data_IF_612552323019
#
_entry.id   IF_612552323019
#
_cell.length_a   1.000
_cell.length_b   1.000
_cell.length_c   1.000
_cell.angle_alpha   90.00
_cell.angle_beta   90.00
_cell.angle_gamma   90.00
#
_symmetry.space_group_name_H-M   'P 1'
#
loop_
_entity.id
_entity.type
_entity.pdbx_description
1 polymer ?
#
# COMPACT_ATOMS: atom_id res chain seq x y z
N UNK A 1 -85.46 10.90 -16.58
CA UNK A 1 -85.11 12.09 -17.31
C UNK A 1 -83.07 12.53 -16.17
N UNK A 2 -82.04 12.27 -17.46
CA UNK A 2 -81.05 12.63 -16.77
C UNK A 2 -79.84 11.61 -16.14
N UNK A 3 -79.24 11.66 -16.99
CA UNK A 3 -78.28 10.91 -17.21
C UNK A 3 -77.04 11.72 -15.87
N UNK A 4 -76.10 11.13 -14.99
CA UNK A 4 -74.50 11.68 -14.96
C UNK A 4 -73.64 10.23 -14.76
N UNK A 5 -72.74 9.82 -15.45
CA UNK A 5 -71.72 9.29 -14.51
C UNK A 5 -70.29 10.13 -13.46
N UNK A 6 -70.47 9.50 -11.98
CA UNK A 6 -69.16 9.89 -11.10
C UNK A 6 -68.17 8.44 -11.13
N UNK A 7 -67.02 9.06 -11.55
CA UNK A 7 -65.42 7.91 -11.42
C UNK A 7 -65.45 7.57 -9.64
N UNK A 8 -65.24 6.24 -10.15
CA UNK A 8 -64.00 5.65 -8.92
C UNK A 8 -62.41 6.86 -8.79
N UNK A 9 -62.43 6.55 -7.69
CA UNK A 9 -60.96 6.90 -7.57
C UNK A 9 -60.31 5.21 -6.76
N UNK A 10 -59.32 4.55 -7.42
CA UNK A 10 -58.52 3.17 -6.51
C UNK A 10 -57.81 3.93 -5.49
N UNK A 11 -58.20 3.48 -4.25
CA UNK A 11 -57.27 3.07 -3.04
C UNK A 11 -58.05 2.50 -2.44
N UNK A 12 -56.82 1.52 -1.65
CA UNK A 12 -57.87 0.52 -0.50
C UNK A 12 -57.86 -0.74 -0.27
N UNK A 13 -57.46 -1.57 -1.30
CA UNK A 13 -57.49 -3.26 -1.00
C UNK A 13 -56.67 -4.07 -1.40
N UNK A 14 -55.62 -3.90 -0.65
CA UNK A 14 -54.11 -4.84 -0.50
C UNK A 14 -54.01 -5.30 0.54
N UNK A 15 -54.61 -6.26 1.56
CA UNK A 15 -54.22 -6.06 3.24
C UNK A 15 -53.22 -7.34 2.77
N UNK A 16 -52.46 -7.40 3.54
CA UNK A 16 -50.85 -8.02 4.00
C UNK A 16 -51.08 -9.53 3.35
N UNK A 17 -50.06 -9.87 2.86
CA UNK A 17 -49.44 -10.58 2.81
C UNK A 17 -47.66 -11.14 2.38
N UNK A 18 -47.16 -10.91 3.63
CA UNK A 18 -45.48 -10.44 3.91
C UNK A 18 -45.51 -12.03 3.81
N UNK A 19 -44.33 -12.81 2.64
CA UNK A 19 -43.99 -14.06 3.49
C UNK A 19 -43.18 -13.70 4.23
N UNK A 20 -42.82 -14.64 5.17
CA UNK A 20 -41.64 -15.31 5.98
C UNK A 20 -40.33 -15.35 5.50
N UNK A 21 -39.68 -14.67 4.67
CA UNK A 21 -38.24 -15.28 3.99
C UNK A 21 -37.40 -15.71 5.52
N UNK A 22 -37.42 -17.01 5.57
CA UNK A 22 -36.67 -17.77 6.57
C UNK A 22 -35.37 -17.07 6.18
N UNK A 23 -34.67 -16.52 6.63
CA UNK A 23 -32.96 -16.35 6.53
C UNK A 23 -32.49 -17.53 6.12
N UNK A 24 -31.85 -17.91 5.65
CA UNK A 24 -30.71 -19.01 5.70
C UNK A 24 -29.46 -18.30 6.67
N UNK A 25 -29.17 -18.05 7.43
CA UNK A 25 -28.09 -17.92 8.89
C UNK A 25 -26.86 -19.10 8.67
N UNK A 26 -26.23 -18.09 7.57
CA UNK A 26 -25.40 -19.06 7.26
C UNK A 26 -24.34 -18.98 8.97
N UNK A 27 -23.93 -20.05 9.44
CA UNK A 27 -22.86 -20.48 10.22
C UNK A 27 -22.02 -20.26 10.54
N UNK A 28 -21.32 -18.80 10.31
CA UNK A 28 -20.14 -18.39 10.27
C UNK A 28 -19.71 -19.65 11.37
N UNK A 29 -18.48 -20.05 10.80
CA UNK A 29 -17.61 -21.29 11.62
C UNK A 29 -17.20 -20.49 12.97
N UNK A 30 -17.60 -21.52 13.99
CA UNK A 30 -17.11 -21.07 15.44
C UNK A 30 -15.52 -20.53 14.75
N UNK A 31 -15.47 -19.79 15.37
CA UNK A 31 -14.15 -19.28 16.01
C UNK A 31 -13.25 -19.87 17.13
N UNK A 32 -12.83 -20.85 16.87
CA UNK A 32 -12.54 -21.91 18.28
C UNK A 32 -11.08 -20.89 18.53
N UNK A 33 -11.50 -20.29 19.98
CA UNK A 33 -9.99 -19.59 20.24
C UNK A 33 -9.06 -20.31 20.64
N UNK A 34 -7.86 -20.32 20.11
CA UNK A 34 -6.73 -21.20 20.08
C UNK A 34 -5.77 -20.52 21.42
N UNK A 35 -6.33 -19.57 22.17
CA UNK A 35 -5.59 -18.86 23.01
C UNK A 35 -6.63 -18.75 24.84
N UNK A 36 -5.92 -18.95 25.94
CA UNK A 36 -6.94 -18.72 27.12
C UNK A 36 -7.46 -17.52 27.37
N UNK A 37 -7.01 -16.69 25.81
CA UNK A 37 -7.16 -15.53 26.04
C UNK A 37 -7.91 -14.63 25.03
N UNK A 38 -8.58 -13.71 24.62
CA UNK A 38 -8.66 -13.09 23.44
C UNK A 38 -7.78 -11.74 23.58
N UNK A 39 -6.38 -11.10 22.87
CA UNK A 39 -5.91 -10.32 23.34
C UNK A 39 -6.60 -8.99 22.76
N UNK A 40 -7.50 -8.05 24.07
CA UNK A 40 -7.93 -7.34 24.11
C UNK A 40 -7.35 -5.50 23.51
N UNK A 41 -6.13 -6.11 22.98
CA UNK A 41 -5.30 -4.93 22.68
C UNK A 41 -5.02 -4.76 21.22
N UNK A 42 -5.80 -4.58 20.28
CA UNK A 42 -5.07 -3.65 19.29
C UNK A 42 -6.13 -2.35 19.21
N UNK A 43 -6.12 -1.68 20.48
CA UNK A 43 -6.42 -0.27 20.20
C UNK A 43 -6.15 0.37 19.11
N UNK A 44 -6.46 0.89 17.96
CA UNK A 44 -6.30 1.65 17.15
C UNK A 44 -5.64 2.66 17.66
N UNK A 45 -4.47 2.46 17.23
CA UNK A 45 -3.30 3.41 17.68
C UNK A 45 -3.60 4.45 16.57
N UNK A 46 -3.91 5.97 17.01
CA UNK A 46 -3.64 6.70 16.45
C UNK A 46 -2.17 7.81 16.05
N UNK A 47 -1.71 8.02 14.70
CA UNK A 47 -0.84 8.44 14.90
C UNK A 47 -0.21 9.76 15.74
N UNK A 48 0.87 10.01 16.54
CA UNK A 48 1.11 11.40 17.22
C UNK A 48 0.93 12.19 15.94
N UNK A 49 0.17 13.40 16.60
CA UNK A 49 -0.30 14.43 15.67
C UNK A 49 1.02 15.83 15.27
N UNK A 50 0.94 16.04 14.14
CA UNK A 50 1.91 17.19 13.91
C UNK A 50 1.58 17.98 14.82
N UNK A 51 2.71 19.02 15.49
CA UNK A 51 2.90 20.32 15.97
C UNK A 51 2.13 21.40 14.76
N UNK A 52 1.29 22.29 15.04
CA UNK A 52 0.67 23.21 14.29
C UNK A 52 1.82 24.10 14.11
N UNK A 53 2.36 24.52 12.99
CA UNK A 53 3.27 25.67 12.55
C UNK A 53 2.70 26.35 11.51
N UNK A 54 3.02 27.56 12.38
CA UNK A 54 2.79 29.08 11.19
C UNK A 54 3.75 29.51 10.29
N UNK A 55 3.85 29.56 9.06
CA UNK A 55 4.44 29.82 7.87
C UNK A 55 5.71 30.86 8.55
N UNK A 56 5.39 31.78 9.14
CA UNK A 56 6.25 32.86 9.34
C UNK A 56 7.27 32.35 10.90
N UNK A 57 7.09 31.00 10.95
CA UNK A 57 8.34 30.61 12.32
C UNK A 57 9.18 29.69 11.66
N UNK A 58 8.71 29.19 10.16
CA UNK A 58 9.72 28.18 9.23
C UNK A 58 10.82 28.63 9.09
N UNK A 59 12.18 29.62 9.92
CA UNK A 59 13.18 29.95 9.04
C UNK A 59 13.95 29.51 8.10
N UNK A 60 13.79 28.30 7.89
CA UNK A 60 14.62 27.66 6.98
C UNK A 60 13.59 26.13 6.67
N UNK A 61 13.70 25.65 5.42
CA UNK A 61 13.26 24.37 5.03
C UNK A 61 13.70 23.85 3.38
N UNK A 62 14.31 22.13 3.61
CA UNK A 62 14.72 21.69 2.78
C UNK A 62 14.04 20.48 2.50
N UNK A 63 14.07 20.24 1.35
CA UNK A 63 14.05 18.96 0.90
C UNK A 63 14.68 17.86 0.38
N UNK A 64 14.44 16.47 1.02
CA UNK A 64 15.63 15.81 0.82
C UNK A 64 15.10 14.78 0.46
N UNK A 65 16.12 13.45 -0.19
CA UNK A 65 15.83 12.43 -0.80
C UNK A 65 16.78 10.88 -0.74
N UNK A 66 16.21 10.14 0.35
CA UNK A 66 17.14 9.44 0.85
C UNK A 66 16.33 7.79 0.46
N UNK A 67 17.46 7.14 0.18
CA UNK A 67 17.25 5.73 -0.37
C UNK A 67 17.09 4.71 0.76
N UNK A 68 15.98 3.84 1.71
CA UNK A 68 16.07 3.02 2.67
C UNK A 68 16.23 1.28 1.75
N UNK A 69 17.46 0.95 1.88
CA UNK A 69 17.77 -0.13 1.61
C UNK A 69 16.58 -1.04 2.52
N UNK A 70 16.40 -2.12 2.50
CA UNK A 70 15.64 -3.72 2.82
C UNK A 70 16.36 -4.37 3.22
N UNK A 71 17.54 -4.53 2.85
CA UNK A 71 18.47 -5.61 2.66
C UNK A 71 19.54 -5.42 4.14
N UNK A 72 19.30 -4.31 4.36
CA UNK A 72 20.02 -3.70 5.94
C UNK A 72 19.33 -4.23 7.42
N UNK A 73 20.12 -4.83 7.77
CA UNK A 73 19.58 -5.86 8.72
C UNK A 73 18.79 -4.84 10.01
N UNK A 74 18.87 -3.36 9.98
CA UNK A 74 17.92 -2.76 10.56
C UNK A 74 16.60 -2.48 10.32
N UNK A 75 16.75 -2.77 8.70
CA UNK A 75 15.09 -2.47 7.89
C UNK A 75 14.61 -3.79 7.76
N UNK A 76 15.34 -5.34 8.02
CA UNK A 76 14.19 -6.17 7.47
C UNK A 76 12.82 -6.37 8.35
N UNK A 77 12.52 -5.69 9.56
CA UNK A 77 10.88 -5.55 10.10
C UNK A 77 10.24 -5.12 8.88
N UNK A 78 10.64 -4.15 7.96
CA UNK A 78 9.64 -3.31 6.93
C UNK A 78 10.06 -4.55 5.56
N UNK A 79 10.41 -5.29 5.41
CA UNK A 79 10.58 -6.49 4.29
C UNK A 79 9.63 -7.34 4.41
N UNK A 80 9.64 -8.11 5.98
CA UNK A 80 9.23 -9.57 6.71
C UNK A 80 7.86 -9.15 6.93
N UNK A 81 7.01 -9.73 6.67
CA UNK A 81 7.00 -11.42 5.65
C UNK A 81 7.46 -10.91 4.75
N UNK A 82 7.56 -11.83 4.18
CA UNK A 82 7.33 -12.31 2.64
C UNK A 82 5.96 -12.39 1.72
N UNK A 83 5.21 -13.68 2.41
CA UNK A 83 4.03 -13.74 2.44
C UNK A 83 3.11 -13.23 3.72
N UNK A 84 2.13 -12.53 3.71
CA UNK A 84 1.23 -12.03 4.96
C UNK A 84 1.13 -13.64 5.89
N UNK A 85 1.54 -13.10 6.61
CA UNK A 85 1.09 -14.03 8.06
C UNK A 85 0.21 -13.68 9.06
N UNK A 86 -1.07 -14.22 9.35
CA UNK A 86 -1.74 -13.64 10.16
C UNK A 86 -2.11 -11.76 9.69
N UNK A 87 -2.29 -11.44 11.08
CA UNK A 87 -2.08 -9.59 10.75
C UNK A 87 -0.87 -8.96 10.78
N UNK A 88 0.42 -9.91 10.05
CA UNK A 88 1.54 -9.12 9.50
C UNK A 88 1.55 -9.03 8.25
N UNK A 89 2.17 -8.00 8.17
CA UNK A 89 2.40 -7.49 6.60
C UNK A 89 3.51 -6.76 6.17
N UNK A 90 4.63 -7.17 5.37
CA UNK A 90 5.77 -6.28 5.22
C UNK A 90 4.97 -4.56 4.46
N UNK A 91 5.74 -3.82 4.81
CA UNK A 91 5.52 -2.54 4.06
C UNK A 91 4.65 -2.28 2.68
N UNK A 92 5.30 -3.14 1.96
CA UNK A 92 4.61 -2.75 0.80
C UNK A 92 3.09 -3.36 0.64
N UNK A 93 2.95 -4.58 0.88
CA UNK A 93 1.64 -5.36 1.08
C UNK A 93 0.61 -4.40 2.06
N UNK A 94 1.07 -4.07 2.73
CA UNK A 94 0.04 -3.35 4.16
C UNK A 94 -0.40 -1.74 2.75
N UNK A 95 0.65 -1.23 1.76
CA UNK A 95 0.63 -0.24 1.33
C UNK A 95 -0.36 -0.55 0.08
N UNK A 96 -0.47 -1.98 -0.16
CA UNK A 96 -1.54 -2.13 -0.92
C UNK A 96 -2.80 -2.84 -0.57
N UNK A 97 -2.55 -3.16 0.45
CA UNK A 97 -4.00 -3.83 1.44
C UNK A 97 -4.83 -2.21 1.80
N UNK A 98 -4.12 -1.39 1.99
CA UNK A 98 -4.53 0.04 1.93
C UNK A 98 -5.37 0.91 0.92
N UNK A 99 -4.90 0.23 -0.45
CA UNK A 99 -5.51 0.79 -1.50
C UNK A 99 -6.43 0.07 -2.10
N UNK A 100 -6.22 -1.79 -1.85
CA UNK A 100 -7.31 -2.43 -2.27
C UNK A 100 -8.44 -2.14 -1.02
N UNK A 101 -8.33 -2.42 0.23
CA UNK A 101 -9.52 -2.07 1.10
C UNK A 101 -9.93 -1.20 1.93
N UNK A 102 -9.08 0.02 2.13
CA UNK A 102 -9.51 0.89 2.29
C UNK A 102 -9.37 2.29 1.41
N UNK A 103 -9.47 2.10 -0.11
CA UNK A 103 -9.56 2.85 -1.00
C UNK A 103 -8.32 4.05 -1.04
N UNK A 104 -7.42 4.03 -0.62
CA UNK A 104 -6.13 4.79 -0.26
C UNK A 104 -5.92 5.29 -1.33
N UNK A 105 -5.62 6.78 -1.88
CA UNK A 105 -4.95 7.38 -2.97
C UNK A 105 -3.59 7.40 -3.29
N UNK A 106 -3.42 6.83 -4.25
CA UNK A 106 -1.96 6.42 -4.38
C UNK A 106 -1.46 7.28 -5.72
N UNK A 107 0.19 7.69 -6.18
CA UNK A 107 0.35 8.26 -7.45
C UNK A 107 1.13 7.38 -8.01
N UNK A 108 1.64 8.15 -9.41
CA UNK A 108 2.11 7.87 -10.56
C UNK A 108 3.62 7.95 -9.97
N UNK A 109 4.89 7.16 -10.34
CA UNK A 109 6.21 7.52 -10.26
C UNK A 109 6.35 8.41 -11.35
N UNK A 110 5.95 7.97 -12.90
CA UNK A 110 6.27 8.66 -14.15
C UNK A 110 5.80 10.02 -14.04
N UNK A 111 5.02 10.67 -13.81
CA UNK A 111 4.05 11.48 -14.39
C UNK A 111 5.18 12.86 -13.22
N UNK A 112 4.79 13.15 -12.42
CA UNK A 112 5.45 13.81 -11.67
C UNK A 112 6.01 13.65 -9.79
N UNK A 113 6.88 14.90 -9.78
CA UNK A 113 7.54 14.71 -8.37
C UNK A 113 5.90 15.46 -7.42
N UNK A 114 4.92 15.65 -7.45
CA UNK A 114 4.52 16.39 -6.76
C UNK A 114 3.43 15.98 -6.33
N UNK A 115 3.12 14.83 -6.51
CA UNK A 115 1.68 14.04 -6.12
C UNK A 115 0.31 14.64 -7.15
N UNK A 116 0.42 14.70 -7.93
CA UNK A 116 -0.72 15.12 -8.18
C UNK A 116 -1.47 14.13 -9.27
N UNK A 117 -0.77 13.45 -9.97
CA UNK A 117 -1.64 12.21 -11.06
C UNK A 117 -2.06 10.83 -9.85
N UNK A 118 -3.42 10.28 -9.63
CA UNK A 118 -3.55 9.35 -8.96
C UNK A 118 -3.44 8.18 -10.07
N UNK A 119 -2.90 7.08 -9.51
CA UNK A 119 -2.84 5.58 -10.09
C UNK A 119 -3.80 4.26 -9.86
N UNK A 120 -4.59 4.08 -11.07
CA UNK A 120 -5.51 3.04 -10.59
C UNK A 120 -4.68 1.80 -10.23
N UNK A 121 -5.66 0.52 -9.55
CA UNK A 121 -4.79 -0.84 -9.25
C UNK A 121 -4.19 -1.27 -10.75
N UNK A 122 -4.89 -1.30 -11.78
CA UNK A 122 -4.31 -1.75 -12.81
C UNK A 122 -2.86 -0.87 -13.24
N UNK A 123 -2.89 0.23 -12.95
CA UNK A 123 -1.38 0.85 -13.12
C UNK A 123 -0.41 0.63 -12.33
N UNK A 124 -0.85 -0.16 -11.14
CA UNK A 124 -0.18 -0.56 -9.87
C UNK A 124 0.57 -1.98 -10.08
N UNK A 125 -0.73 -2.78 -11.01
CA UNK A 125 -0.29 -4.29 -11.94
C UNK A 125 0.56 -4.36 -13.15
N UNK A 126 0.94 -3.01 -13.64
CA UNK A 126 1.16 -2.91 -14.66
C UNK A 126 3.06 -2.40 -13.98
N UNK A 127 3.11 -1.47 -13.40
CA UNK A 127 4.07 -1.07 -12.39
C UNK A 127 5.00 -2.40 -11.80
N UNK A 128 4.13 -3.39 -11.15
CA UNK A 128 4.64 -4.76 -10.78
C UNK A 128 4.62 -5.93 -12.13
N UNK A 129 4.73 -5.17 -12.74
CA UNK A 129 4.83 -6.22 -14.42
C UNK A 129 3.90 -7.63 -14.15
N UNK A 130 2.94 -7.32 -13.98
CA UNK A 130 2.49 -8.57 -13.83
C UNK A 130 1.41 -8.78 -15.51
N UNK A 131 1.97 -9.48 -16.23
CA UNK A 131 1.71 -9.72 -17.10
C UNK A 131 0.63 -11.10 -17.61
N UNK A 132 -0.45 -10.58 -17.77
CA UNK A 132 -1.77 -11.79 -18.15
C UNK A 132 -0.76 -12.84 -19.25
N UNK A 133 -0.39 -13.76 -18.70
CA UNK A 133 0.31 -14.57 -19.99
C UNK A 133 -0.29 -15.86 -20.46
N UNK A 134 -0.45 -15.55 -21.54
CA UNK A 134 -1.54 -17.08 -22.13
C UNK A 134 -0.89 -18.16 -22.44
N UNK A 135 -1.15 -19.19 -21.28
CA UNK A 135 -0.70 -20.77 -21.36
C UNK A 135 -1.34 -21.61 -22.37
N UNK A 136 -0.80 -22.01 -22.95
CA UNK A 136 -1.64 -23.03 -23.68
C UNK A 136 -2.00 -24.69 -23.09
N UNK A 137 -2.96 -24.85 -22.43
CA UNK A 137 -3.35 -25.81 -21.37
C UNK A 137 -4.24 -27.07 -22.10
N UNK A 138 -3.92 -28.09 -22.21
CA UNK A 138 -4.92 -29.16 -22.58
C UNK A 138 -5.69 -29.58 -21.50
N UNK A 139 -6.80 -29.57 -22.33
CA UNK A 139 -8.26 -29.80 -21.56
C UNK A 139 -8.25 -31.59 -21.70
N UNK A 140 -8.43 -31.91 -20.44
CA UNK A 140 -8.38 -33.50 -20.23
C UNK A 140 -9.40 -34.44 -21.00
N UNK A 141 -10.53 -33.65 -21.13
CA UNK A 141 -11.56 -34.68 -21.52
C UNK A 141 -11.63 -34.36 -23.03
N UNK A 142 -11.00 -33.54 -24.01
CA UNK A 142 -11.60 -33.37 -25.42
C UNK A 142 -10.07 -33.21 -26.13
N UNK A 143 -8.45 -33.21 -25.47
CA UNK A 143 -7.57 -33.07 -26.42
C UNK A 143 -7.11 -31.82 -26.86
N UNK A 144 -7.81 -31.34 -26.67
CA UNK A 144 -7.87 -29.59 -27.25
C UNK A 144 -7.05 -28.46 -26.93
N UNK A 145 -6.27 -28.23 -27.06
CA UNK A 145 -5.27 -26.76 -26.19
C UNK A 145 -5.78 -25.66 -26.24
N UNK A 146 -6.33 -25.35 -25.23
CA UNK A 146 -7.51 -23.79 -24.98
C UNK A 146 -6.75 -22.66 -24.42
N UNK A 147 -6.27 -21.52 -24.76
CA UNK A 147 -5.52 -20.44 -24.14
C UNK A 147 -6.27 -20.47 -22.65
N UNK A 148 -5.33 -20.46 -22.08
CA UNK A 148 -5.79 -20.46 -20.53
C UNK A 148 -4.96 -18.69 -20.21
N UNK A 149 -5.54 -17.89 -19.77
CA UNK A 149 -5.01 -16.67 -19.33
C UNK A 149 -4.59 -17.23 -17.65
N UNK A 150 -3.24 -17.17 -17.60
CA UNK A 150 -2.73 -17.42 -16.40
C UNK A 150 -2.37 -15.71 -16.00
N UNK A 151 -3.04 -15.36 -15.18
CA UNK A 151 -2.38 -13.73 -14.32
C UNK A 151 -1.78 -14.04 -13.37
N UNK A 152 -0.55 -13.46 -13.67
CA UNK A 152 1.04 -13.62 -12.77
C UNK A 152 0.94 -12.58 -11.20
N UNK A 153 0.84 -13.55 -10.53
CA UNK A 153 0.69 -12.99 -8.79
C UNK A 153 1.67 -11.39 -8.92
N UNK A 154 1.44 -10.68 -8.31
CA UNK A 154 1.89 -9.49 -7.73
C UNK A 154 3.45 -9.74 -6.79
N UNK A 155 4.47 -9.94 -7.57
CA UNK A 155 5.66 -10.26 -6.85
C UNK A 155 6.01 -9.11 -6.35
N UNK A 156 6.01 -9.03 -4.69
CA UNK A 156 5.97 -8.15 -3.79
C UNK A 156 7.46 -8.48 -3.34
N UNK A 157 8.17 -9.16 -3.22
CA UNK A 157 9.14 -9.50 -2.19
C UNK A 157 10.51 -9.53 -3.36
N UNK A 158 9.63 -8.94 -4.26
CA UNK A 158 11.00 -7.67 -5.58
C UNK A 158 11.70 -6.51 -5.09
N UNK A 159 10.58 -6.08 -4.32
CA UNK A 159 10.69 -4.80 -3.76
C UNK A 159 12.33 -4.50 -2.87
N UNK A 160 12.49 -4.53 -2.88
CA UNK A 160 13.97 -4.26 -2.32
C UNK A 160 14.54 -2.79 -1.78
N UNK A 161 14.01 -1.95 -2.19
CA UNK A 161 14.37 -0.45 -1.85
C UNK A 161 13.23 0.44 -2.02
N UNK A 162 13.58 1.57 -0.88
CA UNK A 162 12.42 2.62 -1.18
C UNK A 162 13.20 4.33 -0.60
N UNK A 163 12.52 4.90 -2.15
CA UNK A 163 13.10 6.04 -1.99
C UNK A 163 11.97 7.02 -1.16
N UNK A 164 12.50 7.75 -0.42
CA UNK A 164 11.79 8.38 0.74
C UNK A 164 11.95 10.37 0.25
N UNK A 165 10.86 10.67 0.64
CA UNK A 165 10.93 11.97 0.29
C UNK A 165 10.52 13.23 2.00
N UNK A 166 11.84 13.98 2.21
CA UNK A 166 11.90 14.75 3.12
C UNK A 166 11.69 15.94 3.38
N UNK A 167 11.20 16.58 4.28
CA UNK A 167 11.27 18.07 4.64
C UNK A 167 11.55 18.04 5.95
N UNK A 168 13.47 18.90 5.90
CA UNK A 168 13.62 19.21 6.71
C UNK A 168 13.45 20.64 7.23
N UNK A 169 13.38 21.18 8.11
CA UNK A 169 12.58 22.49 8.60
C UNK A 169 13.01 22.81 9.97
N UNK A 170 13.40 24.14 10.24
CA UNK A 170 14.17 24.47 11.76
C UNK A 170 13.09 25.74 12.01
N UNK A 171 12.00 25.31 13.09
CA UNK A 171 11.08 25.98 13.64
C UNK A 171 11.65 26.54 14.53
N UNK A 172 11.62 28.05 14.50
CA UNK A 172 12.00 29.17 15.66
C UNK A 172 11.38 29.24 16.76
N UNK A 173 10.23 29.14 16.99
CA UNK A 173 9.30 28.65 18.47
C UNK A 173 10.10 28.17 19.19
N UNK A 174 10.49 26.68 18.82
CA UNK A 174 11.50 25.59 19.53
C UNK A 174 12.71 25.18 19.74
N UNK A 175 13.19 25.84 18.30
CA UNK A 175 14.85 25.81 18.55
C UNK A 175 15.52 24.94 18.04
N UNK A 176 13.93 24.06 16.87
CA UNK A 176 14.92 22.39 17.04
C UNK A 176 14.66 22.30 15.47
N UNK A 177 15.55 21.44 14.79
CA UNK A 177 15.48 21.11 13.45
C UNK A 177 14.66 19.82 13.62
N UNK A 178 13.15 19.85 12.83
CA UNK A 178 12.31 18.93 12.43
C UNK A 178 12.36 18.48 11.00
N UNK A 179 12.02 17.22 11.12
CA UNK A 179 12.03 16.00 10.06
C UNK A 179 10.51 15.34 9.87
N UNK A 180 10.17 16.08 8.29
CA UNK A 180 8.31 15.30 8.03
C UNK A 180 8.81 15.08 6.98
N UNK A 181 8.43 13.11 7.08
CA UNK A 181 8.17 11.95 5.45
C UNK A 181 7.07 12.52 4.78
N UNK A 182 7.43 13.11 3.54
CA UNK A 182 6.22 13.68 2.60
C UNK A 182 5.96 12.42 1.92
N UNK A 183 6.64 11.75 1.42
CA UNK A 183 6.15 10.20 0.31
C UNK A 183 7.12 9.06 0.45
N UNK A 184 6.78 7.75 0.24
CA UNK A 184 7.06 6.90 -0.01
C UNK A 184 6.84 6.23 -1.10
N UNK A 185 8.27 6.01 -2.12
CA UNK A 185 8.24 5.27 -3.11
C UNK A 185 8.93 3.97 -3.24
N UNK A 186 8.20 2.19 -2.98
CA UNK A 186 8.64 1.11 -3.65
C UNK A 186 9.22 1.46 -4.84
N UNK A 187 10.89 0.97 -5.10
CA UNK A 187 11.48 0.47 -5.99
C UNK A 187 11.91 -1.44 -5.97
N UNK A 188 11.03 -1.88 -7.18
CA UNK A 188 11.32 -3.05 -7.77
C UNK A 188 12.89 -2.91 -8.01
N UNK A 189 13.43 -4.13 -7.76
CA UNK A 189 14.63 -4.31 -7.95
C UNK A 189 14.56 -5.70 -8.80
N UNK A 190 14.79 -5.81 -10.41
CA UNK A 190 14.21 -7.43 -11.22
C UNK A 190 15.19 -7.84 -11.92
N UNK A 191 16.06 -8.60 -12.48
CA UNK A 191 16.69 -8.96 -13.34
C UNK A 191 15.78 -9.18 -14.60
N UNK A 192 15.89 -8.14 -15.43
CA UNK A 192 15.61 -8.22 -16.93
C UNK A 192 16.29 -9.18 -17.54
N UNK A 193 15.71 -10.32 -17.74
CA UNK A 193 15.89 -11.02 -19.04
C UNK A 193 15.23 -10.45 -20.43
N UNK A 194 16.66 -9.83 -20.65
CA UNK A 194 16.79 -9.01 -21.83
C UNK A 194 16.67 -10.49 -22.80
N UNK A 195 15.35 -10.18 -23.38
CA UNK A 195 15.28 -11.11 -24.51
C UNK A 195 16.20 -10.61 -25.84
N UNK A 196 17.30 -10.96 -26.03
CA UNK A 196 18.59 -10.62 -26.90
C UNK A 196 17.89 -10.42 -28.23
N UNK A 197 17.23 -9.57 -28.94
CA UNK A 197 16.84 -9.65 -30.32
C UNK A 197 17.89 -8.99 -31.36
N UNK A 198 19.21 -8.95 -30.38
CA UNK A 198 20.28 -8.62 -31.22
C UNK A 198 21.40 -9.41 -30.92
N UNK A 199 22.35 -10.32 -31.48
CA UNK A 199 23.07 -11.55 -31.21
C UNK A 199 24.39 -11.21 -30.96
N UNK A 200 24.39 -10.11 -29.97
CA UNK A 200 25.91 -9.93 -29.09
C UNK A 200 25.87 -10.75 -27.92
N UNK A 201 26.23 -11.90 -27.39
CA UNK A 201 26.76 -12.40 -26.55
C UNK A 201 28.03 -11.75 -25.46
N UNK A 202 27.64 -10.61 -24.66
CA UNK A 202 28.35 -9.88 -24.29
C UNK A 202 28.53 -11.04 -22.91
N UNK A 203 29.97 -11.14 -22.54
CA UNK A 203 30.37 -12.30 -21.44
C UNK A 203 30.41 -11.59 -20.68
N UNK A 204 29.40 -10.79 -19.81
CA UNK A 204 29.71 -10.10 -18.72
C UNK A 204 28.25 -10.99 -17.65
N UNK A 205 28.43 -11.82 -17.04
CA UNK A 205 27.72 -12.83 -16.29
C UNK A 205 26.99 -11.66 -15.10
N UNK A 206 27.20 -10.95 -15.25
CA UNK A 206 26.34 -9.71 -14.40
C UNK A 206 24.96 -9.82 -14.69
N UNK A 207 24.05 -10.11 -14.05
CA UNK A 207 22.32 -10.09 -14.29
C UNK A 207 22.31 -8.59 -13.74
N UNK A 208 21.85 -7.66 -14.97
CA UNK A 208 22.01 -6.14 -14.72
C UNK A 208 20.08 -6.22 -14.17
N UNK A 209 20.38 -5.73 -12.81
CA UNK A 209 19.45 -5.68 -12.05
C UNK A 209 18.88 -4.27 -12.19
N UNK A 210 17.50 -3.95 -13.17
CA UNK A 210 16.88 -2.78 -13.27
C UNK A 210 16.36 -2.50 -12.26
N UNK A 211 15.98 -1.06 -12.07
CA UNK A 211 15.16 -0.56 -10.96
C UNK A 211 14.14 -0.16 -11.71
N UNK A 212 12.73 -0.07 -11.20
CA UNK A 212 11.72 0.24 -11.32
C UNK A 212 11.05 0.88 -10.30
N UNK A 213 10.46 1.80 -10.04
CA UNK A 213 9.50 2.87 -9.48
C UNK A 213 8.23 2.09 -9.30
N UNK A 214 7.33 2.13 -8.39
CA UNK A 214 6.32 1.19 -8.40
C UNK A 214 5.31 2.52 -8.26
N UNK A 215 5.72 2.94 -6.87
CA UNK A 215 4.29 4.24 -6.68
C UNK A 215 4.62 5.29 -5.74
N UNK A 216 3.90 6.35 -6.01
CA UNK A 216 3.98 7.25 -4.69
C UNK A 216 2.99 6.98 -3.68
N UNK A 217 3.71 7.21 -2.63
CA UNK A 217 2.62 6.91 -1.55
C UNK A 217 2.73 8.41 -0.48
N UNK A 218 1.62 8.79 -0.21
CA UNK A 218 1.43 9.87 0.51
C UNK A 218 1.76 10.18 1.75
N UNK A 219 2.99 10.02 2.40
CA UNK A 219 2.66 9.94 3.79
C UNK A 219 1.96 10.03 5.14
N UNK A 220 1.31 11.12 4.96
CA UNK A 220 0.48 11.92 5.74
C UNK A 220 -1.03 11.47 5.71
N UNK A 221 -1.09 10.68 4.72
CA UNK A 221 -2.40 9.92 4.58
C UNK A 221 -2.32 8.52 4.83
N UNK A 222 -1.73 7.93 5.20
CA UNK A 222 -1.06 6.68 5.26
C UNK A 222 -0.67 6.77 6.76
N UNK A 223 -0.67 7.61 7.75
CA UNK A 223 -0.39 7.56 8.84
C UNK A 223 -1.29 6.48 9.99
N UNK A 224 -2.25 6.88 9.68
CA UNK A 224 -3.01 5.99 10.49
C UNK A 224 -3.27 4.36 10.25
N UNK A 225 -3.33 4.10 8.48
CA UNK A 225 -2.72 2.39 8.21
C UNK A 225 -1.59 1.65 9.00
N UNK A 226 -0.61 2.83 9.14
CA UNK A 226 0.57 2.83 9.36
C UNK A 226 1.05 2.42 11.16
N UNK A 227 -0.32 3.60 11.59
CA UNK A 227 -0.41 3.28 13.17
C UNK A 227 -1.14 2.26 13.95
N UNK A 228 -1.88 1.36 12.75
CA UNK A 228 -2.91 0.60 13.63
C UNK A 228 -1.91 -1.15 13.31
N UNK A 229 -0.91 -1.05 12.11
CA UNK A 229 -0.73 -2.46 12.00
C UNK A 229 1.30 -2.31 12.65
N UNK A 230 0.96 -3.64 12.73
CA UNK A 230 2.36 -4.26 14.02
C UNK A 230 3.86 -4.58 12.78
N UNK A 231 4.46 -4.48 13.38
CA UNK A 231 5.84 -4.94 12.35
C UNK A 231 6.25 -6.10 12.94
N UNK A 232 6.93 -6.78 11.74
CA UNK A 232 7.06 -8.38 12.44
C UNK A 232 8.80 -7.90 13.48
N UNK A 233 8.93 -8.85 14.13
CA UNK A 233 10.17 -8.56 14.90
C UNK A 233 10.40 -9.85 15.67
N UNK A 234 11.71 -10.46 14.71
CA UNK A 234 12.12 -11.91 14.85
C UNK A 234 13.04 -11.79 16.17
N UNK A 235 13.24 -10.83 17.05
CA UNK A 235 14.16 -10.80 18.25
C UNK A 235 13.31 -11.22 19.72
N UNK A 236 12.08 -10.75 19.54
CA UNK A 236 11.12 -10.43 20.65
C UNK A 236 9.71 -10.53 20.03
N UNK A 237 8.56 -11.05 20.30
CA UNK A 237 7.43 -11.38 19.73
C UNK A 237 6.55 -10.56 20.97
N UNK A 238 6.83 -10.11 22.02
CA UNK A 238 6.52 -9.10 23.03
C UNK A 238 6.36 -7.95 22.76
N UNK A 239 6.97 -7.37 22.17
CA UNK A 239 7.63 -5.89 21.61
C UNK A 239 6.73 -5.69 20.39
N UNK A 240 5.62 -4.69 20.43
CA UNK A 240 4.71 -4.48 19.77
C UNK A 240 4.92 -3.11 19.34
N UNK A 241 5.58 -2.73 18.22
CA UNK A 241 6.36 -1.78 17.64
C UNK A 241 5.34 -1.61 16.44
N UNK A 242 5.00 -0.58 16.11
CA UNK A 242 4.36 -0.06 14.56
C UNK A 242 4.84 0.43 13.40
N UNK A 243 4.31 0.10 12.15
CA UNK A 243 5.02 1.09 11.34
C UNK A 243 5.32 2.32 11.44
N UNK A 244 4.28 3.11 11.78
CA UNK A 244 4.34 4.60 12.46
C UNK A 244 5.30 4.66 13.19
N UNK A 245 5.86 4.09 14.74
CA UNK A 245 7.21 4.24 15.39
C UNK A 245 8.15 3.95 14.63
N UNK A 246 8.84 3.28 13.78
CA UNK A 246 10.32 2.98 12.85
C UNK A 246 10.71 4.29 12.21
N UNK A 247 9.24 5.04 11.83
CA UNK A 247 9.43 6.43 10.85
C UNK A 247 9.55 7.37 11.97
N UNK A 248 8.64 7.58 12.76
CA UNK A 248 8.71 8.62 14.14
C UNK A 248 9.82 8.72 14.70
N UNK A 249 10.21 7.42 14.89
CA UNK A 249 11.30 7.53 16.39
C UNK A 249 12.88 6.90 15.22
N UNK A 250 12.71 7.59 13.64
CA UNK A 250 13.93 6.82 12.72
C UNK A 250 14.72 5.61 12.79
N UNK A 251 13.38 4.82 13.25
CA UNK A 251 14.94 3.53 13.60
C UNK A 251 14.36 2.73 12.29
N UNK A 252 15.45 3.47 11.14
CA UNK A 252 16.01 3.07 10.01
C UNK A 252 17.28 3.36 9.49
N UNK A 253 17.86 2.78 8.81
CA UNK A 253 18.85 3.56 7.88
C UNK A 253 18.75 3.75 6.37
N UNK A 254 18.93 4.93 5.74
CA UNK A 254 19.16 4.89 4.54
C UNK A 254 20.30 5.81 3.79
N UNK A 255 20.71 5.33 2.77
CA UNK A 255 21.68 6.49 2.18
C UNK A 255 21.03 7.53 1.26
N UNK A 256 22.00 8.88 1.52
CA UNK A 256 21.68 9.87 0.98
C UNK A 256 21.36 10.23 -0.66
N UNK A 257 20.73 10.32 -1.26
CA UNK A 257 20.74 9.90 -2.84
C UNK A 257 20.86 11.44 -3.23
N UNK A 258 20.14 12.71 -3.19
CA UNK A 258 19.98 13.63 -3.88
C UNK A 258 19.34 14.89 -2.57
N UNK A 259 20.21 15.99 -2.74
CA UNK A 259 19.86 17.18 -2.40
C UNK A 259 18.98 18.01 -3.31
N UNK A 260 17.34 18.25 -3.25
CA UNK A 260 17.08 19.22 -4.11
C UNK A 260 16.86 20.36 -3.34
N UNK A 261 18.17 21.49 -3.74
CA UNK A 261 18.04 23.14 -2.85
C UNK A 261 16.95 23.46 -3.46
N UNK A 262 15.80 23.19 -2.59
CA UNK A 262 14.84 24.33 -2.66
C UNK A 262 14.97 25.43 -1.37
N UNK A 263 16.22 26.24 -1.65
CA UNK A 263 16.15 27.44 -0.56
C UNK A 263 15.07 28.25 -0.55
N UNK A 264 13.87 28.17 0.22
CA UNK A 264 13.09 29.64 0.39
C UNK A 264 13.43 29.71 1.60
N UNK A 265 13.97 30.85 1.91
CA UNK A 265 14.29 32.04 2.87
C UNK A 265 12.95 32.17 3.22
N UNK A 266 12.14 32.63 4.19
CA UNK A 266 11.24 33.37 4.64
C UNK A 266 11.35 34.08 5.49
#
# INVERSE_FOLDING_TARGET
MKTVKLNIPKLVFFLILLPIVFGANKVTAQNVLDDIYQPEHEPVRKPVPYNYLRQADVMWKKKLWRMLDLRQKINLPLYYPTEPIDNRYSLIDLIIYGVENESMTVYDPDADDQFTTQITLDGINDNFGVKSDTTWVEDLETGEMKPKVVINERRTYEVLRYLMKEIWYFDKQRSMLQVRILGLCPIRMYAKEVESSDGMEDDSGGKDLTMKQVLWVYYPAFRNLFATHIVFNTKNDAERRTFEDIFSMRRFNSIFLKKQMFMTIV
#
